data_IF_534823537160
#
_entry.id   IF_534823537160
#
_cell.length_a   1.000
_cell.length_b   1.000
_cell.length_c   1.000
_cell.angle_alpha   90.00
_cell.angle_beta   90.00
_cell.angle_gamma   90.00
#
_symmetry.space_group_name_H-M   'P 1'
#
loop_
_entity.id
_entity.type
_entity.pdbx_description
1 polymer ?
#
# COMPACT_ATOMS: atom_id res chain seq x y z
N UNK A 1 3.74 -1.48 -15.25
CA UNK A 1 3.57 -1.22 -14.24
C UNK A 1 3.19 -0.17 -13.55
N UNK A 2 1.70 -0.60 -12.55
CA UNK A 2 1.08 0.22 -11.96
C UNK A 2 1.59 0.50 -10.33
N UNK A 3 1.59 1.84 -10.51
CA UNK A 3 2.17 1.95 -9.36
C UNK A 3 1.13 1.56 -7.97
N UNK A 4 0.20 1.58 -8.08
CA UNK A 4 -0.42 0.98 -6.80
C UNK A 4 -0.54 -0.46 -6.58
N UNK A 5 -0.51 -1.14 -7.77
CA UNK A 5 -0.48 -3.07 -7.83
C UNK A 5 1.25 -2.67 -7.27
N UNK A 6 2.09 -2.21 -7.75
CA UNK A 6 3.46 -2.40 -7.56
C UNK A 6 3.79 -2.31 -5.78
N UNK A 7 3.15 -1.37 -5.58
CA UNK A 7 3.25 -0.85 -3.77
C UNK A 7 2.29 -1.73 -3.40
N UNK A 8 0.72 -2.74 -3.50
CA UNK A 8 0.15 -3.27 -3.03
C UNK A 8 0.75 -4.76 -2.57
N UNK A 9 1.35 -5.20 -4.03
CA UNK A 9 1.72 -6.49 -3.83
C UNK A 9 3.26 -6.50 -3.32
N UNK A 10 3.74 -5.42 -2.64
CA UNK A 10 5.24 -5.00 -1.94
C UNK A 10 4.62 -4.92 -0.27
N UNK A 11 3.91 -4.75 -0.36
CA UNK A 11 2.94 -4.24 1.30
C UNK A 11 2.63 -5.82 1.65
N UNK A 12 1.86 -6.34 0.90
CA UNK A 12 1.44 -7.96 1.28
C UNK A 12 2.21 -8.85 1.27
N UNK A 13 3.31 -8.95 0.15
CA UNK A 13 4.78 -10.13 0.56
C UNK A 13 5.52 -9.40 1.83
N UNK A 14 5.31 -8.50 1.96
CA UNK A 14 6.50 -8.00 3.29
C UNK A 14 5.82 -7.95 4.19
N UNK A 15 4.87 -8.21 4.77
CA UNK A 15 3.99 -7.64 6.01
C UNK A 15 2.98 -8.99 6.16
N UNK A 16 2.32 -9.37 5.30
CA UNK A 16 1.44 -10.65 5.20
C UNK A 16 0.40 -10.14 5.30
N UNK A 17 -0.32 -8.58 5.62
CA UNK A 17 -1.18 -7.10 5.67
C UNK A 17 -2.31 -8.11 4.26
N UNK A 18 -3.98 -8.02 4.99
CA UNK A 18 -4.55 -8.49 4.35
C UNK A 18 -4.73 -7.51 2.78
N UNK A 19 -4.65 -8.16 1.57
CA UNK A 19 -4.52 -7.55 0.47
C UNK A 19 -5.62 -6.76 -0.14
N UNK A 20 -6.73 -6.74 0.59
CA UNK A 20 -8.04 -5.87 0.61
C UNK A 20 -7.72 -4.75 0.89
N UNK A 21 -7.25 -4.63 2.40
CA UNK A 21 -7.27 -3.50 2.98
C UNK A 21 -6.41 -3.02 2.34
N UNK A 22 -4.79 -3.62 2.31
CA UNK A 22 -4.11 -2.61 1.29
C UNK A 22 -4.24 -1.95 0.21
N UNK A 23 -4.88 -2.63 -0.44
CA UNK A 23 -5.51 -1.97 -2.18
C UNK A 23 -6.68 -0.74 -1.93
N UNK A 24 -7.33 -0.75 -1.03
CA UNK A 24 -8.51 0.35 -0.23
C UNK A 24 -7.43 1.73 0.01
N UNK A 25 -6.71 1.42 0.85
CA UNK A 25 -5.75 2.15 1.77
C UNK A 25 -4.58 2.77 0.54
N UNK A 26 -4.19 2.02 -0.27
CA UNK A 26 -3.38 2.82 -1.23
C UNK A 26 -4.06 3.24 -2.22
N UNK A 27 -5.70 2.80 -2.89
CA UNK A 27 -6.26 3.21 -3.68
C UNK A 27 -6.89 4.68 -3.23
N UNK A 28 -6.18 5.15 -1.90
CA UNK A 28 -7.05 6.40 -1.22
C UNK A 28 -6.15 7.08 -1.67
N UNK A 29 -4.88 6.90 -1.37
CA UNK A 29 -3.65 7.98 -1.50
C UNK A 29 -3.29 8.17 -3.05
N UNK A 30 -3.58 7.20 -3.38
CA UNK A 30 -3.44 7.46 -5.04
C UNK A 30 -4.77 8.68 -5.79
N UNK A 31 -5.82 8.51 -5.40
CA UNK A 31 -7.01 9.14 -5.39
C UNK A 31 -6.29 10.49 -4.83
N UNK A 32 -5.98 10.40 -3.65
CA UNK A 32 -5.37 11.93 -3.09
C UNK A 32 -4.24 12.54 -4.05
N UNK A 33 -3.89 12.15 -5.39
CA UNK A 33 -2.73 12.48 -5.55
C UNK A 33 -1.16 11.90 -5.31
N UNK A 34 -1.36 10.80 -4.98
CA UNK A 34 -0.09 10.76 -4.36
C UNK A 34 0.16 9.21 -5.17
N UNK A 35 1.44 9.83 -6.41
CA UNK A 35 1.35 8.94 -7.64
C UNK A 35 2.95 8.19 -7.46
N UNK A 36 3.58 8.47 -6.50
CA UNK A 36 4.82 7.88 -6.31
C UNK A 36 4.85 6.83 -5.60
N UNK A 37 5.55 5.77 -6.17
CA UNK A 37 5.39 4.39 -6.24
C UNK A 37 5.88 4.45 -4.52
N UNK A 38 7.28 4.25 -4.44
CA UNK A 38 8.36 4.40 -2.94
C UNK A 38 7.07 5.25 -2.31
N UNK A 39 6.61 5.96 -2.53
CA UNK A 39 5.39 7.01 -1.43
C UNK A 39 4.38 6.00 -0.67
N UNK A 40 3.73 4.83 -2.25
CA UNK A 40 2.57 4.58 -1.92
C UNK A 40 3.20 3.32 -1.19
N UNK A 41 4.16 2.36 -1.13
CA UNK A 41 4.61 1.61 -0.66
C UNK A 41 5.18 1.70 0.58
N UNK A 42 6.42 3.21 0.56
CA UNK A 42 5.86 3.54 2.30
C UNK A 42 4.84 3.65 3.32
N UNK A 43 3.85 4.24 2.60
CA UNK A 43 2.80 4.41 3.46
C UNK A 43 2.03 3.21 3.70
N UNK A 44 1.89 2.13 2.23
CA UNK A 44 1.64 0.59 3.03
C UNK A 44 1.99 -0.13 4.21
N UNK A 45 3.00 0.20 4.35
CA UNK A 45 4.02 -0.39 4.99
C UNK A 45 3.64 0.34 6.73
N UNK A 46 3.51 1.26 6.60
CA UNK A 46 3.42 1.94 8.20
C UNK A 46 1.66 1.84 8.35
N UNK A 47 0.70 1.76 7.20
CA UNK A 47 -0.47 1.19 7.58
C UNK A 47 -0.20 -0.33 8.24
N UNK A 48 0.27 -1.49 7.72
CA UNK A 48 -0.04 -2.55 7.96
C UNK A 48 0.56 -2.48 9.24
N UNK A 49 2.01 -1.97 9.62
CA UNK A 49 2.48 -1.89 11.14
C UNK A 49 1.21 -1.45 12.08
N UNK A 50 0.63 -0.47 11.97
CA UNK A 50 -0.21 0.62 12.67
C UNK A 50 -1.61 -1.09 12.69
N UNK A 51 -2.23 -1.56 12.02
CA UNK A 51 -3.24 -2.19 11.82
C UNK A 51 -2.17 -4.06 12.40
N UNK A 52 -1.53 -3.92 12.82
CA UNK A 52 -0.87 -4.58 13.61
C UNK A 52 -0.76 -6.28 12.82
N UNK A 53 -0.19 -5.96 11.26
CA UNK A 53 0.43 -7.03 10.67
C UNK A 53 1.83 -7.57 10.71
#
# INVERSE_FOLDING_TARGET
MDAQKTAVDAVVILTGCDRDMVTHFIRGLYLAGVRDPKRLTFKGLQFAVEAGA
#
